data_IF_328811160401
#
_entry.id   IF_328811160401
#
_cell.length_a   1.000
_cell.length_b   1.000
_cell.length_c   1.000
_cell.angle_alpha   90.00
_cell.angle_beta   90.00
_cell.angle_gamma   90.00
#
_symmetry.space_group_name_H-M   'P 1'
#
loop_
_entity.id
_entity.type
_entity.pdbx_description
1 polymer ?
#
# COMPACT_ATOMS: atom_id res chain seq x y z
N UNK A 1 -3.43 9.89 2.02
CA UNK A 1 -3.06 11.53 2.49
C UNK A 1 -1.68 11.77 1.26
N UNK A 2 -0.69 10.89 1.36
CA UNK A 2 0.54 11.70 0.49
C UNK A 2 0.29 12.08 -0.69
N UNK A 3 -0.53 11.72 -1.48
CA UNK A 3 0.15 12.41 -2.73
C UNK A 3 -1.00 13.94 -2.37
N UNK A 4 -2.24 13.51 -2.12
CA UNK A 4 -2.39 15.09 -1.45
C UNK A 4 -1.70 16.19 -0.96
N UNK A 5 -0.80 15.49 0.14
CA UNK A 5 -0.32 16.87 0.76
C UNK A 5 0.81 17.11 -0.35
N UNK A 6 1.70 16.12 -0.73
CA UNK A 6 2.46 16.58 -1.88
C UNK A 6 2.56 17.80 -3.26
N UNK A 7 0.76 17.47 -3.10
CA UNK A 7 0.30 18.21 -4.61
C UNK A 7 -0.39 19.68 -4.20
N UNK A 8 -0.54 19.08 -2.59
CA UNK A 8 -1.37 20.78 -1.80
C UNK A 8 0.02 21.98 -1.18
N UNK A 9 1.00 21.40 -1.40
CA UNK A 9 2.39 21.83 -0.82
C UNK A 9 2.81 22.57 -2.05
N UNK A 10 2.48 22.50 -3.42
CA UNK A 10 3.27 23.00 -4.52
C UNK A 10 4.35 22.35 -4.78
N UNK A 11 5.13 21.08 -4.18
CA UNK A 11 6.28 21.13 -4.13
C UNK A 11 6.65 19.73 -5.37
N UNK A 12 5.30 19.22 -5.77
CA UNK A 12 5.79 18.41 -6.81
C UNK A 12 4.42 18.36 -7.89
N UNK A 13 4.62 17.49 -8.84
CA UNK A 13 3.65 17.39 -9.98
C UNK A 13 2.94 16.21 -9.51
N UNK A 14 1.36 16.28 -9.90
CA UNK A 14 0.09 15.78 -9.51
C UNK A 14 0.58 14.52 -9.90
N UNK A 15 1.44 13.87 -11.21
CA UNK A 15 1.52 12.96 -11.57
C UNK A 15 2.69 12.10 -10.89
N UNK A 16 4.08 13.22 -10.47
CA UNK A 16 4.66 12.42 -9.74
C UNK A 16 4.34 12.09 -8.28
N UNK A 17 3.84 12.90 -6.92
CA UNK A 17 3.15 13.21 -6.02
C UNK A 17 2.20 11.53 -5.98
N UNK A 18 1.33 11.12 -7.18
CA UNK A 18 0.96 9.85 -7.13
C UNK A 18 1.87 8.62 -6.90
N UNK A 19 2.42 8.63 -8.21
CA UNK A 19 3.75 7.38 -8.44
C UNK A 19 4.09 7.10 -6.91
N UNK A 20 4.75 8.39 -6.65
CA UNK A 20 5.35 8.29 -4.81
C UNK A 20 4.74 7.71 -4.05
N UNK A 21 3.11 7.95 -3.84
CA UNK A 21 2.12 7.91 -2.77
C UNK A 21 1.95 5.98 -3.25
N UNK A 22 2.06 5.63 -4.37
CA UNK A 22 1.64 4.45 -4.95
C UNK A 22 2.55 3.29 -4.62
N UNK A 23 3.87 3.89 -5.08
CA UNK A 23 5.33 2.67 -4.58
C UNK A 23 5.49 3.41 -2.78
N UNK A 24 5.14 4.38 -2.18
CA UNK A 24 5.07 4.16 -0.62
C UNK A 24 4.18 3.61 -0.15
N UNK A 25 3.12 2.96 -0.44
CA UNK A 25 2.10 2.05 0.05
C UNK A 25 2.99 0.59 -0.20
N UNK A 26 3.23 -0.08 -1.36
CA UNK A 26 3.75 -0.92 -2.44
C UNK A 26 4.64 -1.36 -1.58
N UNK A 27 5.66 -0.67 -1.12
CA UNK A 27 6.65 -0.87 -0.02
C UNK A 27 6.81 -0.88 0.99
N UNK A 28 5.38 -0.38 1.57
CA UNK A 28 5.10 -0.83 3.29
C UNK A 28 4.52 -1.90 3.34
N UNK A 29 3.66 -2.25 2.01
CA UNK A 29 2.97 -4.03 1.95
C UNK A 29 4.10 -4.73 1.97
N UNK A 30 4.94 -4.25 1.32
CA UNK A 30 6.10 -5.86 1.05
C UNK A 30 7.02 -5.50 1.75
N UNK A 31 7.59 -4.73 3.19
CA UNK A 31 7.82 -4.64 3.90
C UNK A 31 7.53 -5.00 5.06
N UNK A 32 6.13 -5.30 5.42
CA UNK A 32 5.60 -5.61 6.22
C UNK A 32 5.61 -7.42 6.47
N UNK A 33 5.26 -7.85 4.83
CA UNK A 33 5.31 -9.21 4.63
C UNK A 33 6.10 -9.87 4.98
N UNK A 34 7.74 -8.81 4.58
CA UNK A 34 9.23 -9.56 5.27
C UNK A 34 9.16 -9.92 6.45
N UNK A 35 8.46 -8.80 7.00
CA UNK A 35 8.38 -9.17 9.01
C UNK A 35 7.76 -10.27 9.15
N UNK A 36 7.06 -10.64 8.22
CA UNK A 36 5.83 -11.67 9.12
C UNK A 36 6.65 -12.87 9.02
N UNK A 37 7.28 -12.92 7.46
CA UNK A 37 8.26 -14.10 7.33
C UNK A 37 9.34 -14.14 8.06
N UNK A 38 9.42 -13.18 8.10
CA UNK A 38 11.01 -12.90 9.32
C UNK A 38 11.18 -13.73 10.95
N UNK A 39 10.04 -13.08 11.18
CA UNK A 39 9.11 -13.57 12.53
C UNK A 39 8.90 -15.38 12.35
N UNK A 40 8.21 -15.38 11.21
CA UNK A 40 7.75 -17.08 11.63
C UNK A 40 8.77 -18.34 11.56
N UNK A 41 10.16 -17.55 10.63
CA UNK A 41 11.23 -17.87 10.31
C UNK A 41 11.75 -18.27 11.77
N UNK A 42 12.06 -17.40 12.83
CA UNK A 42 12.27 -17.68 13.46
C UNK A 42 12.13 -17.94 14.91
N UNK A 43 10.93 -18.12 15.18
CA UNK A 43 10.01 -18.22 15.62
C UNK A 43 9.40 -19.63 15.84
N UNK A 44 9.00 -20.47 14.70
CA UNK A 44 8.60 -21.78 14.24
C UNK A 44 7.53 -21.88 15.36
N UNK A 45 6.91 -23.37 14.96
CA UNK A 45 5.68 -23.99 15.53
C UNK A 45 4.67 -23.04 15.35
N UNK A 46 3.38 -23.48 16.34
CA UNK A 46 2.25 -22.84 16.01
C UNK A 46 2.19 -21.19 16.02
N UNK A 47 3.52 -20.52 16.58
CA UNK A 47 3.47 -19.38 16.97
C UNK A 47 4.03 -18.56 15.86
N UNK A 48 4.95 -18.83 14.92
CA UNK A 48 5.16 -18.52 13.94
C UNK A 48 4.38 -18.47 12.39
N UNK A 49 3.24 -19.62 12.64
CA UNK A 49 2.12 -20.19 12.01
C UNK A 49 1.12 -18.85 12.16
N UNK A 50 0.47 -19.23 13.54
CA UNK A 50 -0.55 -17.82 13.83
C UNK A 50 0.28 -16.48 13.53
N UNK A 51 1.05 -16.21 13.79
CA UNK A 51 1.45 -14.94 13.31
C UNK A 51 1.80 -14.55 12.06
N UNK A 52 2.07 -15.51 11.07
CA UNK A 52 2.23 -15.23 10.02
C UNK A 52 1.22 -15.02 9.36
N UNK A 53 0.08 -15.38 9.59
CA UNK A 53 -0.93 -15.04 9.59
C UNK A 53 -1.44 -15.76 7.68
N UNK A 54 -0.94 -16.54 7.61
CA UNK A 54 -1.56 -17.29 6.40
C UNK A 54 -2.77 -18.55 6.64
N UNK A 55 -2.98 -18.71 7.03
CA UNK A 55 -4.14 -19.83 7.34
C UNK A 55 -3.90 -21.23 6.39
N UNK A 56 -2.87 -21.59 6.08
CA UNK A 56 -2.22 -22.29 5.09
C UNK A 56 -2.03 -21.85 3.62
N UNK A 57 -2.61 -20.45 3.36
CA UNK A 57 -3.01 -20.20 2.10
C UNK A 57 -1.11 -19.64 1.49
N UNK A 58 -0.69 -20.54 0.67
CA UNK A 58 0.80 -19.82 0.31
C UNK A 58 0.87 -18.67 -0.54
N UNK A 59 -0.48 -18.07 -1.13
CA UNK A 59 -0.28 -16.76 -1.91
C UNK A 59 -0.48 -15.24 -1.09
N UNK A 60 -0.98 -15.80 0.14
CA UNK A 60 -1.51 -15.03 1.50
C UNK A 60 -0.81 -13.67 1.25
N UNK A 61 0.44 -13.33 0.80
CA UNK A 61 1.22 -12.28 1.29
C UNK A 61 1.74 -11.24 0.18
N UNK A 62 1.12 -12.40 -1.19
CA UNK A 62 0.53 -11.93 -2.27
C UNK A 62 -0.46 -11.10 -2.87
N UNK A 63 -1.73 -12.09 -2.32
CA UNK A 63 -2.81 -10.94 -2.17
C UNK A 63 -3.13 -10.18 -1.19
N UNK A 64 -2.69 -10.06 -0.48
CA UNK A 64 -2.57 -9.14 1.02
C UNK A 64 -1.84 -7.65 0.19
N UNK A 65 -0.23 -7.81 -0.37
CA UNK A 65 0.16 -6.40 -1.25
C UNK A 65 -0.44 -5.95 -2.67
N UNK A 66 -1.37 -7.31 -3.28
CA UNK A 66 -1.81 -7.00 -4.20
C UNK A 66 -3.34 -6.04 -3.83
N UNK A 67 -3.87 -6.53 -3.09
CA UNK A 67 -5.15 -5.81 -2.15
C UNK A 67 -4.69 -4.20 -1.40
N UNK A 68 -3.76 -4.39 -1.03
CA UNK A 68 -2.83 -3.03 -1.08
C UNK A 68 -2.82 -2.19 -2.22
N UNK A 69 -2.16 -2.46 -2.64
CA UNK A 69 -1.93 -2.16 -4.06
C UNK A 69 -3.06 -1.56 -4.70
N UNK A 70 -4.10 -2.00 -5.24
CA UNK A 70 -5.22 -1.80 -5.82
C UNK A 70 -6.20 -0.62 -4.76
N UNK A 71 -6.26 -1.09 -3.83
CA UNK A 71 -6.90 0.46 -2.66
C UNK A 71 -6.02 1.67 -2.87
N UNK A 72 -4.90 1.44 -3.43
CA UNK A 72 -3.84 2.84 -3.35
C UNK A 72 -4.34 3.04 -4.49
N UNK A 73 -4.28 2.44 -5.68
CA UNK A 73 -4.69 2.55 -7.10
C UNK A 73 -6.31 3.37 -7.12
N UNK A 74 -7.31 2.88 -6.31
CA UNK A 74 -8.70 3.47 -6.35
C UNK A 74 -8.19 4.57 -5.57
N UNK A 75 -7.85 4.62 -4.91
CA UNK A 75 -7.54 6.11 -3.96
C UNK A 75 -7.12 6.94 -5.06
N UNK A 76 -6.14 6.90 -5.47
CA UNK A 76 -5.34 7.69 -6.56
C UNK A 76 -6.34 8.14 -7.32
N UNK A 77 -6.96 7.02 -7.94
CA UNK A 77 -8.44 7.34 -8.94
C UNK A 77 -9.23 8.12 -8.66
N UNK A 78 -9.95 8.06 -6.80
CA UNK A 78 -10.79 8.86 -6.76
C UNK A 78 -10.20 10.48 -6.14
N UNK A 79 -8.95 10.16 -5.94
CA UNK A 79 -8.17 11.96 -5.64
C UNK A 79 -8.36 12.63 -7.17
N UNK A 80 -7.74 11.38 -7.72
CA UNK A 80 -7.83 12.74 -9.27
C UNK A 80 -9.08 13.09 -9.73
N UNK A 81 -9.98 11.96 -9.50
CA UNK A 81 -11.52 12.73 -10.07
C UNK A 81 -11.74 13.30 -9.22
N UNK A 82 -12.14 13.64 -7.54
CA UNK A 82 -12.08 14.69 -6.97
C UNK A 82 -11.68 15.64 -7.18
N UNK A 83 -10.33 15.96 -7.71
CA UNK A 83 -9.61 16.99 -8.00
C UNK A 83 -10.20 17.79 -9.20
N UNK A 84 -10.83 17.26 -10.13
CA UNK A 84 -10.80 17.54 -11.29
C UNK A 84 -12.53 17.76 -11.59
N UNK A 85 -13.52 17.63 -10.28
CA UNK A 85 -14.73 18.39 -10.41
C UNK A 85 -14.20 19.43 -9.35
N UNK A 86 -13.39 19.77 -8.34
CA UNK A 86 -13.40 20.78 -7.26
C UNK A 86 -12.82 22.07 -8.54
N UNK A 87 -12.50 22.05 -10.06
CA UNK A 87 -12.27 23.08 -10.28
C UNK A 87 -12.93 23.83 -10.64
N UNK A 88 -13.43 24.96 -10.19
CA UNK A 88 -14.53 26.32 -11.26
C UNK A 88 -14.33 26.52 -12.45
N UNK A 89 -15.62 26.78 -13.59
CA UNK A 89 -15.03 26.76 -14.38
C UNK A 89 -14.32 27.93 -14.76
#
# INVERSE_FOLDING_TARGET
>A
PIAEYLINKKRISSGFASWFALFAIMSLAAGYEIIEWWYAAIAGGDEGIAFLGSQGDIWDAQKDMLCDTMGAIVSLLLLTTQRRLAKPF
#
